data_IF_626868599178
#
_entry.id   IF_626868599178
#
_cell.length_a   1.000
_cell.length_b   1.000
_cell.length_c   1.000
_cell.angle_alpha   90.00
_cell.angle_beta   90.00
_cell.angle_gamma   90.00
#
_symmetry.space_group_name_H-M   'P 1'
#
loop_
_entity.id
_entity.type
_entity.pdbx_description
1 polymer ?
#
# COMPACT_ATOMS: atom_id res chain seq x y z
N UNK A 1 -41.44 69.04 1.86
CA UNK A 1 -40.97 69.15 0.73
C UNK A 1 -39.03 69.15 0.93
N UNK A 2 -38.94 70.29 2.06
CA UNK A 2 -37.50 69.67 1.67
C UNK A 2 -37.16 68.80 2.68
N UNK A 3 -37.72 68.56 4.03
CA UNK A 3 -37.44 67.09 4.75
C UNK A 3 -37.93 65.94 4.28
N UNK A 4 -38.35 65.61 3.21
CA UNK A 4 -38.68 64.31 2.60
C UNK A 4 -37.49 64.14 1.63
N UNK A 5 -37.10 65.78 1.23
CA UNK A 5 -35.18 64.98 0.10
C UNK A 5 -35.03 64.71 1.07
N UNK A 6 -34.42 65.00 2.44
CA UNK A 6 -33.17 64.66 3.37
C UNK A 6 -33.69 63.65 3.51
N UNK A 7 -34.47 63.21 3.87
CA UNK A 7 -34.91 61.45 3.74
C UNK A 7 -34.41 60.53 2.92
N UNK A 8 -34.90 61.07 1.97
CA UNK A 8 -34.65 60.23 0.74
C UNK A 8 -33.02 60.11 0.58
N UNK A 9 -32.32 61.52 0.83
CA UNK A 9 -30.37 61.59 0.31
C UNK A 9 -30.06 60.37 1.74
N UNK A 10 -30.74 60.30 3.05
CA UNK A 10 -29.98 59.41 4.01
C UNK A 10 -30.44 58.09 3.74
N UNK A 11 -31.26 57.77 3.19
CA UNK A 11 -31.74 56.53 2.66
C UNK A 11 -31.15 55.71 1.66
N UNK A 12 -30.51 56.92 0.76
CA UNK A 12 -29.80 56.56 -0.50
C UNK A 12 -28.24 56.21 0.07
N UNK A 13 -28.35 57.44 0.64
CA UNK A 13 -26.44 57.26 1.26
C UNK A 13 -26.18 55.75 2.49
N UNK A 14 -27.25 55.75 3.17
CA UNK A 14 -27.69 54.35 3.97
C UNK A 14 -27.50 52.88 2.72
N UNK A 15 -28.61 52.90 1.78
CA UNK A 15 -28.75 51.30 0.72
C UNK A 15 -26.94 51.63 0.32
N UNK A 16 -26.56 52.68 -0.06
CA UNK A 16 -24.92 52.73 -1.21
C UNK A 16 -24.21 51.79 -0.04
N UNK A 17 -23.73 52.16 1.15
CA UNK A 17 -23.27 51.81 2.26
C UNK A 17 -23.07 50.54 2.65
N UNK A 18 -24.75 50.13 2.68
CA UNK A 18 -25.00 48.47 2.64
C UNK A 18 -24.25 47.72 1.54
N UNK A 19 -24.21 48.42 0.19
CA UNK A 19 -24.33 47.58 -0.76
C UNK A 19 -22.98 47.38 -0.93
N UNK A 20 -21.96 48.65 -0.75
CA UNK A 20 -20.36 48.39 -0.70
C UNK A 20 -19.74 47.72 0.19
N UNK A 21 -20.41 47.93 1.54
CA UNK A 21 -19.95 46.58 2.06
C UNK A 21 -20.58 44.89 2.11
N UNK A 22 -21.68 44.75 1.08
CA UNK A 22 -21.97 43.40 0.59
C UNK A 22 -20.82 43.24 -0.21
N UNK A 23 -20.25 43.71 -1.27
CA UNK A 23 -19.80 43.50 -2.02
C UNK A 23 -17.98 43.27 -1.96
N UNK A 24 -17.77 44.21 -0.82
CA UNK A 24 -16.67 44.05 0.10
C UNK A 24 -16.46 42.42 0.44
N UNK A 25 -17.19 42.07 1.35
CA UNK A 25 -17.42 40.90 2.21
C UNK A 25 -17.91 39.72 0.76
N UNK A 26 -18.09 39.95 0.18
CA UNK A 26 -18.08 38.66 -1.14
C UNK A 26 -17.65 38.41 -1.78
N UNK A 27 -16.84 39.69 -2.07
CA UNK A 27 -15.55 39.78 -3.48
C UNK A 27 -14.72 39.13 -2.16
N UNK A 28 -14.20 39.31 -1.14
CA UNK A 28 -13.77 38.93 -0.51
C UNK A 28 -13.65 37.05 -0.06
N UNK A 29 -14.72 36.81 0.12
CA UNK A 29 -15.03 34.85 -0.02
C UNK A 29 -14.69 34.85 -1.46
N UNK A 30 -15.07 35.51 -2.27
CA UNK A 30 -15.02 34.83 -3.46
C UNK A 30 -13.27 34.50 -4.46
N UNK A 31 -12.58 35.69 -3.89
CA UNK A 31 -11.05 35.63 -3.94
C UNK A 31 -10.67 34.53 -3.21
N UNK A 32 -10.85 33.98 -1.61
CA UNK A 32 -10.48 33.18 -0.69
C UNK A 32 -10.35 31.63 -1.80
N UNK A 33 -11.92 31.65 -1.95
CA UNK A 33 -12.62 30.42 -2.30
C UNK A 33 -11.45 30.13 -3.84
N UNK A 34 -11.64 30.85 -4.72
CA UNK A 34 -10.67 30.37 -6.29
C UNK A 34 -9.20 30.56 -5.78
N UNK A 35 -8.86 31.52 -4.98
CA UNK A 35 -7.68 30.94 -4.61
C UNK A 35 -6.82 29.61 -3.56
N UNK A 36 -7.92 29.40 -2.69
CA UNK A 36 -7.95 27.87 -2.44
C UNK A 36 -8.21 27.05 -3.42
N UNK A 37 -9.07 27.21 -4.38
CA UNK A 37 -9.26 26.41 -5.31
C UNK A 37 -8.40 26.25 -6.49
N UNK A 38 -7.56 27.12 -6.70
CA UNK A 38 -6.45 27.30 -7.42
C UNK A 38 -5.32 26.34 -6.67
N UNK A 39 -5.38 27.27 -5.39
CA UNK A 39 -3.75 26.26 -4.51
C UNK A 39 -4.07 24.35 -4.17
N UNK A 40 -5.52 24.07 -4.17
CA UNK A 40 -5.67 22.78 -3.87
C UNK A 40 -5.65 21.80 -5.71
N UNK A 41 -5.76 22.68 -6.51
CA UNK A 41 -5.99 22.19 -7.67
C UNK A 41 -4.07 21.87 -8.08
N UNK A 42 -3.75 23.41 -7.80
CA UNK A 42 -2.04 22.87 -8.00
C UNK A 42 -1.62 21.84 -6.90
N UNK A 43 -2.08 21.66 -5.77
CA UNK A 43 -1.60 20.27 -4.91
C UNK A 43 -2.42 19.30 -4.77
N UNK A 44 -3.28 19.06 -5.82
CA UNK A 44 -3.94 18.14 -6.61
C UNK A 44 -3.19 17.09 -7.98
N UNK A 45 -3.16 18.29 -8.75
CA UNK A 45 -2.08 18.40 -10.01
C UNK A 45 -0.83 17.75 -9.52
N UNK A 46 0.37 18.61 -8.33
CA UNK A 46 1.20 18.20 -7.56
C UNK A 46 1.24 16.74 -6.99
N UNK A 47 0.24 16.27 -6.67
CA UNK A 47 0.14 14.61 -5.92
C UNK A 47 1.70 14.29 -6.77
N UNK A 48 2.71 13.81 -6.24
CA UNK A 48 4.16 13.45 -7.02
C UNK A 48 3.17 11.99 -7.32
N UNK A 49 2.80 11.84 -8.61
CA UNK A 49 2.50 10.29 -9.16
C UNK A 49 2.95 8.98 -8.12
N UNK A 50 2.16 8.48 -7.76
CA UNK A 50 2.53 7.42 -6.88
C UNK A 50 3.75 6.64 -7.67
N UNK A 51 3.21 6.66 -9.14
CA UNK A 51 4.34 5.56 -10.01
C UNK A 51 5.77 6.51 -9.91
N UNK A 52 5.99 7.96 -9.79
CA UNK A 52 7.13 8.27 -9.71
C UNK A 52 8.12 8.37 -8.32
N UNK A 53 7.06 8.30 -7.72
CA UNK A 53 7.72 7.86 -6.32
C UNK A 53 8.19 6.73 -5.94
N UNK A 54 7.28 6.11 -6.44
CA UNK A 54 7.47 4.24 -6.62
C UNK A 54 8.99 4.29 -8.01
N UNK A 55 9.27 5.15 -8.74
CA UNK A 55 10.12 5.25 -9.62
C UNK A 55 11.19 5.17 -9.44
N UNK A 56 11.24 6.44 -8.32
CA UNK A 56 12.11 6.75 -7.89
C UNK A 56 12.94 5.50 -6.40
N UNK A 57 12.18 5.07 -5.47
CA UNK A 57 12.17 3.65 -5.11
C UNK A 57 12.41 3.16 -6.07
N UNK A 58 12.48 2.26 -6.83
CA UNK A 58 12.88 1.42 -7.99
C UNK A 58 14.07 2.09 -8.57
N UNK A 59 14.74 2.83 -7.88
CA UNK A 59 15.93 3.41 -8.83
C UNK A 59 17.06 2.17 -8.27
N UNK A 60 17.80 1.85 -9.57
CA UNK A 60 18.76 0.26 -9.28
C UNK A 60 19.21 -0.48 -7.94
N UNK A 61 18.84 0.70 -6.57
CA UNK A 61 19.61 -0.28 -5.55
C UNK A 61 19.12 -0.65 -4.71
N UNK A 62 17.49 -0.94 -4.91
CA UNK A 62 16.69 -1.72 -4.06
C UNK A 62 17.02 -3.14 -3.98
N UNK A 63 17.40 -3.79 -2.35
CA UNK A 63 18.46 -4.90 -2.39
C UNK A 63 17.43 -5.83 -2.29
N UNK A 64 17.69 -7.24 -2.84
CA UNK A 64 16.84 -8.36 -2.74
C UNK A 64 15.93 -8.72 -1.43
N UNK A 65 14.89 -8.68 -0.90
CA UNK A 65 14.19 -9.05 0.16
C UNK A 65 13.52 -10.72 0.18
N UNK A 66 13.60 -10.72 0.87
CA UNK A 66 12.99 -12.86 1.90
C UNK A 66 11.93 -12.30 2.03
N UNK A 67 10.96 -13.06 1.76
CA UNK A 67 9.62 -13.07 2.49
C UNK A 67 9.41 -14.41 2.95
N UNK A 68 9.58 -14.72 4.51
CA UNK A 68 9.77 -15.56 5.12
C UNK A 68 8.21 -15.90 5.80
N UNK A 69 6.90 -16.81 5.03
CA UNK A 69 5.73 -17.37 5.78
C UNK A 69 6.15 -18.68 6.42
N UNK A 70 5.93 -18.47 7.67
CA UNK A 70 5.78 -19.67 8.57
C UNK A 70 4.21 -20.21 8.13
N UNK A 71 4.45 -21.60 8.32
CA UNK A 71 2.87 -22.28 8.01
C UNK A 71 3.33 -24.09 9.38
N UNK A 72 1.81 -23.62 9.65
CA UNK A 72 1.55 -25.20 10.76
C UNK A 72 -0.02 -25.21 11.02
N UNK A 73 -0.40 -26.11 10.25
CA UNK A 73 -1.92 -26.40 9.83
C UNK A 73 -2.52 -25.43 9.12
N UNK A 74 -2.17 -24.71 7.98
CA UNK A 74 -2.72 -23.75 7.31
C UNK A 74 -3.55 -24.32 5.76
N UNK A 75 -3.74 -25.59 5.75
CA UNK A 75 -4.17 -25.91 4.43
C UNK A 75 -5.45 -25.45 3.92
N UNK A 76 -5.99 -24.47 4.55
CA UNK A 76 -7.45 -23.51 4.19
C UNK A 76 -6.95 -22.05 3.67
N UNK A 77 -5.81 -21.68 4.25
CA UNK A 77 -5.66 -20.31 3.78
C UNK A 77 -3.82 -19.94 3.09
N UNK A 78 -3.23 -21.18 3.17
CA UNK A 78 -1.51 -21.07 2.37
C UNK A 78 -1.68 -20.93 1.17
N UNK A 79 -2.41 -21.32 0.51
CA UNK A 79 -2.87 -20.94 -1.60
C UNK A 79 -2.87 -19.70 -1.24
N UNK A 80 -3.69 -18.60 -0.65
CA UNK A 80 -3.82 -17.28 -0.60
C UNK A 80 -3.01 -16.30 -0.15
N UNK A 81 -2.40 -16.78 0.97
CA UNK A 81 -1.00 -16.32 1.30
C UNK A 81 0.09 -16.49 1.06
N UNK A 82 0.37 -17.31 -0.19
CA UNK A 82 1.41 -17.24 -0.94
C UNK A 82 1.01 -16.88 -2.35
N UNK A 83 0.11 -16.58 -2.88
CA UNK A 83 -0.45 -16.45 -4.10
C UNK A 83 -0.09 -14.67 -3.36
N UNK A 84 -0.57 -14.16 -2.57
CA UNK A 84 -0.89 -12.77 -1.99
C UNK A 84 0.91 -12.50 -1.95
N UNK A 85 1.86 -12.67 -1.45
CA UNK A 85 2.94 -12.79 -1.24
C UNK A 85 3.87 -12.76 -2.96
N UNK A 86 3.72 -13.80 -3.72
CA UNK A 86 3.81 -13.62 -5.38
C UNK A 86 3.17 -12.26 -6.06
N UNK A 87 2.30 -11.65 -5.57
CA UNK A 87 2.08 -10.39 -6.23
C UNK A 87 2.61 -9.08 -6.01
N UNK A 88 3.75 -8.91 -4.33
CA UNK A 88 4.32 -8.01 -4.53
C UNK A 88 5.21 -6.95 -5.24
N UNK A 89 4.78 -6.13 -5.46
CA UNK A 89 5.06 -5.12 -6.59
C UNK A 89 7.26 -4.59 -5.82
N UNK A 90 7.54 -5.39 -6.34
CA UNK A 90 9.19 -5.47 -5.84
C UNK A 90 10.06 -5.91 -6.83
N UNK A 91 11.38 -5.63 -7.14
CA UNK A 91 12.06 -5.75 -8.24
C UNK A 91 12.68 -7.33 -8.08
N UNK A 92 13.33 -7.51 -7.08
CA UNK A 92 13.73 -8.84 -6.85
C UNK A 92 13.45 -9.54 -5.66
N UNK A 93 12.83 -10.75 -5.87
CA UNK A 93 12.11 -11.23 -4.33
C UNK A 93 12.40 -12.52 -4.36
N UNK A 94 12.58 -13.06 -3.27
CA UNK A 94 12.21 -14.43 -2.76
C UNK A 94 10.57 -14.83 -1.60
N UNK A 95 10.00 -15.92 -2.03
CA UNK A 95 9.36 -16.28 -0.67
C UNK A 95 9.99 -17.87 -0.01
N UNK A 96 10.20 -18.09 1.04
CA UNK A 96 10.76 -19.01 2.01
C UNK A 96 9.37 -19.32 2.86
N UNK A 97 8.87 -20.35 2.22
CA UNK A 97 8.14 -20.98 3.15
C UNK A 97 8.36 -22.05 4.51
N UNK A 98 8.32 -21.62 5.71
CA UNK A 98 8.83 -22.32 6.85
C UNK A 98 7.40 -23.24 7.15
N UNK A 99 7.44 -24.63 6.48
CA UNK A 99 6.52 -25.54 6.97
C UNK A 99 7.00 -26.42 8.65
N UNK A 100 6.53 -25.79 9.57
CA UNK A 100 6.93 -25.94 10.78
C UNK A 100 6.37 -27.53 11.77
N UNK A 101 6.35 -28.63 11.30
CA UNK A 101 5.30 -29.98 11.24
C UNK A 101 4.09 -30.19 11.22
N UNK A 102 3.62 -29.58 10.61
CA UNK A 102 2.65 -29.30 10.28
C UNK A 102 1.67 -30.82 9.83
N UNK A 103 0.51 -31.37 10.23
CA UNK A 103 -0.32 -32.37 10.47
C UNK A 103 -1.51 -32.57 9.50
N UNK A 104 -1.68 -31.35 9.51
CA UNK A 104 -2.49 -31.44 8.03
C UNK A 104 -2.07 -31.18 6.36
N UNK A 105 -2.94 -31.56 5.72
CA UNK A 105 -2.48 -30.89 4.06
C UNK A 105 -2.15 -29.68 3.42
N UNK A 106 -0.89 -28.79 4.46
CA UNK A 106 -0.65 -27.55 4.19
C UNK A 106 0.53 -27.69 3.00
N UNK A 107 1.33 -28.59 3.12
CA UNK A 107 2.26 -29.47 2.50
C UNK A 107 2.12 -29.70 1.44
N UNK A 108 1.39 -30.76 1.28
CA UNK A 108 0.76 -31.43 -0.06
C UNK A 108 0.11 -30.28 -0.78
N UNK A 109 -0.83 -29.30 -0.56
CA UNK A 109 -1.47 -28.38 -1.24
C UNK A 109 -0.39 -27.74 -1.91
N UNK A 110 0.23 -27.43 -1.23
CA UNK A 110 1.92 -26.37 -1.41
C UNK A 110 2.42 -27.26 -2.75
N UNK A 111 3.09 -28.50 -2.94
CA UNK A 111 3.25 -29.24 -3.51
C UNK A 111 2.76 -29.60 -4.94
N UNK A 112 0.87 -29.77 -4.80
CA UNK A 112 0.22 -29.81 -5.89
C UNK A 112 0.17 -28.51 -7.03
N UNK A 113 -0.45 -27.46 -6.12
CA UNK A 113 -0.69 -25.80 -6.28
C UNK A 113 0.80 -25.65 -7.01
N UNK A 114 1.62 -25.68 -6.45
CA UNK A 114 2.91 -24.78 -7.25
C UNK A 114 3.90 -25.72 -8.05
N UNK A 115 3.58 -27.43 -8.08
CA UNK A 115 4.67 -27.90 -8.64
C UNK A 115 5.72 -27.90 -7.91
N UNK A 116 6.05 -28.56 -6.96
CA UNK A 116 7.08 -27.91 -6.11
C UNK A 116 8.15 -29.53 -6.13
N UNK A 117 9.25 -29.38 -6.29
CA UNK A 117 9.87 -30.22 -6.33
C UNK A 117 11.31 -30.62 -5.16
N UNK A 118 11.26 -31.48 -4.88
CA UNK A 118 12.78 -32.29 -3.61
C UNK A 118 13.89 -31.78 -3.86
N UNK A 119 14.68 -30.89 -3.54
CA UNK A 119 15.82 -30.89 -3.98
C UNK A 119 16.98 -31.34 -2.62
N UNK A 120 18.13 -31.96 -3.23
CA UNK A 120 18.82 -32.26 -2.24
C UNK A 120 19.95 -31.70 -2.02
N UNK A 121 19.57 -30.09 -1.08
CA UNK A 121 20.67 -29.25 -0.72
C UNK A 121 21.04 -29.48 0.94
N UNK A 122 22.67 -29.70 1.19
CA UNK A 122 23.08 -30.44 2.25
C UNK A 122 22.69 -29.15 3.37
N UNK A 123 21.85 -29.14 4.75
CA UNK A 123 21.68 -28.36 5.39
C UNK A 123 22.65 -28.14 6.12
N UNK A 124 22.98 -26.44 5.94
CA UNK A 124 24.45 -26.03 6.47
C UNK A 124 23.65 -25.87 8.14
N UNK A 125 23.44 -26.04 8.88
CA UNK A 125 23.14 -25.99 10.33
C UNK A 125 24.03 -25.20 10.98
N UNK A 126 24.12 -23.34 10.86
CA UNK A 126 24.96 -22.74 11.26
C UNK A 126 23.93 -22.34 12.76
N UNK A 127 22.74 -22.70 13.15
CA UNK A 127 22.19 -22.11 14.23
C UNK A 127 21.02 -23.68 14.88
N UNK A 128 21.05 -23.88 15.78
CA UNK A 128 20.74 -24.73 16.47
C UNK A 128 19.10 -24.67 16.17
N UNK A 129 18.50 -25.95 15.53
CA UNK A 129 17.23 -25.60 15.48
C UNK A 129 16.99 -26.85 15.06
N UNK A 130 15.52 -27.62 14.91
CA UNK A 130 14.96 -28.70 15.03
C UNK A 130 15.37 -28.72 13.21
N UNK A 131 15.56 -30.77 13.20
CA UNK A 131 16.14 -30.93 11.58
C UNK A 131 15.15 -30.34 10.64
N UNK A 132 15.27 -30.36 9.43
CA UNK A 132 14.68 -30.21 8.02
C UNK A 132 14.66 -31.45 7.50
N UNK A 133 13.12 -32.08 7.42
CA UNK A 133 12.80 -33.29 6.78
C UNK A 133 13.17 -33.05 5.32
N UNK A 134 12.91 -31.73 4.51
CA UNK A 134 13.18 -31.76 3.07
C UNK A 134 13.37 -30.08 2.57
N UNK A 135 13.85 -30.05 1.72
CA UNK A 135 13.53 -28.66 1.07
C UNK A 135 12.92 -29.33 -0.48
N UNK A 136 11.63 -28.21 -0.75
CA UNK A 136 11.26 -28.02 -2.42
C UNK A 136 11.22 -26.41 -2.97
N UNK A 137 11.60 -26.92 -4.09
CA UNK A 137 11.31 -25.57 -4.67
C UNK A 137 10.38 -25.79 -5.56
N UNK A 138 9.39 -24.63 -6.31
CA UNK A 138 8.64 -24.66 -7.06
C UNK A 138 9.16 -24.78 -8.85
N UNK A 139 8.54 -25.61 -9.43
CA UNK A 139 9.34 -25.11 -10.98
C UNK A 139 8.62 -24.16 -12.09
N UNK A 140 7.45 -24.06 -11.37
CA UNK A 140 6.59 -22.56 -11.98
C UNK A 140 6.81 -21.81 -11.38
N UNK A 141 8.20 -21.52 -10.51
CA UNK A 141 8.61 -20.27 -9.70
C UNK A 141 9.29 -20.60 -8.98
N UNK A 142 10.81 -20.20 -9.80
CA UNK A 142 12.03 -20.70 -8.72
C UNK A 142 12.46 -19.43 -7.46
N UNK A 143 11.44 -18.50 -7.39
CA UNK A 143 11.37 -17.41 -6.41
C UNK A 143 10.93 -18.20 -4.88
N UNK A 144 10.08 -19.42 -5.25
CA UNK A 144 9.09 -19.81 -4.69
C UNK A 144 9.89 -20.98 -3.56
N UNK A 145 10.41 -21.27 -2.34
CA UNK A 145 10.91 -22.37 -1.82
C UNK A 145 9.77 -23.18 -0.64
N UNK A 146 9.95 -24.01 -0.18
CA UNK A 146 9.24 -25.11 1.03
C UNK A 146 10.68 -25.53 1.55
N UNK A 147 10.53 -25.33 2.95
CA UNK A 147 11.07 -25.96 3.91
C UNK A 147 10.25 -26.86 4.81
N UNK A 148 10.54 -27.79 4.94
CA UNK A 148 9.72 -29.09 6.09
C UNK A 148 10.70 -29.23 7.02
N UNK A 149 10.37 -29.21 7.92
CA UNK A 149 11.06 -28.76 9.05
C UNK A 149 9.72 -29.84 10.39
N UNK A 150 10.95 -30.98 11.24
CA UNK A 150 10.04 -31.38 12.55
C UNK A 150 9.62 -29.96 13.58
N UNK A 151 8.02 -30.66 13.73
CA UNK A 151 7.82 -29.24 14.51
C UNK A 151 8.74 -28.97 15.95
N UNK A 152 9.30 -27.69 16.15
CA UNK A 152 10.50 -27.28 17.14
C UNK A 152 9.62 -27.06 18.46
N UNK A 153 8.01 -27.33 18.65
CA UNK A 153 7.58 -26.20 19.73
C UNK A 153 6.77 -25.44 19.71
#
# INVERSE_FOLDING_TARGET
>A
FLSLLSLANTLLCFQVLVLLIFLIINGSYTYVTIFAFRHLRKSVDARPDLAQLLALTKSANMRPISIVVPAYNEQVTILDTVLAATRINYPEFEILIVNDGSTDETLQRLIEFFDMVPIARPARMLVGTTPSRGVYVSRRNPNLWVIDKENGG
#
